data_IF_735245284732
#
_entry.id   IF_735245284732
#
_cell.length_a   1.000
_cell.length_b   1.000
_cell.length_c   1.000
_cell.angle_alpha   90.00
_cell.angle_beta   90.00
_cell.angle_gamma   90.00
#
_symmetry.space_group_name_H-M   'P 1'
#
loop_
_entity.id
_entity.type
_entity.pdbx_description
1 polymer ?
#
# COMPACT_ATOMS: atom_id res chain seq x y z
N UNK A 1 39.49 -4.57 72.63
CA UNK A 1 38.79 -3.15 72.04
C UNK A 1 39.23 -3.34 70.63
N UNK A 2 38.36 -3.98 69.24
CA UNK A 2 38.86 -4.13 67.50
C UNK A 2 37.85 -3.45 67.10
N UNK A 3 38.25 -2.25 66.80
CA UNK A 3 37.20 -1.86 65.77
C UNK A 3 37.13 -2.55 64.70
N UNK A 4 36.36 -3.38 64.05
CA UNK A 4 36.27 -3.62 62.45
C UNK A 4 35.74 -2.51 61.92
N UNK A 5 36.57 -1.78 60.40
CA UNK A 5 36.82 -0.51 60.01
C UNK A 5 35.63 -1.49 58.51
N UNK A 6 34.24 -0.98 58.20
CA UNK A 6 33.59 -1.76 57.25
C UNK A 6 34.05 -0.24 56.15
N UNK A 7 34.17 -1.28 55.07
CA UNK A 7 34.60 -1.04 53.96
C UNK A 7 33.30 -0.57 53.01
N UNK A 8 32.80 0.23 52.84
CA UNK A 8 32.06 0.62 51.96
C UNK A 8 32.13 0.67 50.50
N UNK A 9 31.97 -0.66 49.85
CA UNK A 9 32.28 -0.33 48.08
C UNK A 9 31.63 0.33 47.70
N UNK A 10 31.52 1.62 47.30
CA UNK A 10 30.96 2.62 45.98
C UNK A 10 31.24 1.69 44.71
N UNK A 11 30.09 1.22 44.18
CA UNK A 11 29.61 0.72 43.01
C UNK A 11 29.40 1.76 42.42
N UNK A 12 30.35 2.33 41.99
CA UNK A 12 29.71 3.34 40.19
C UNK A 12 28.54 2.29 39.42
N UNK A 13 27.60 2.71 39.55
CA UNK A 13 26.88 2.11 38.22
C UNK A 13 26.99 3.21 37.03
N UNK A 14 27.68 2.29 36.41
CA UNK A 14 27.92 2.79 34.80
C UNK A 14 26.85 3.34 34.01
N UNK A 15 26.28 4.27 34.17
CA UNK A 15 24.73 4.72 33.24
C UNK A 15 25.25 4.50 31.44
N UNK A 16 24.92 3.24 31.50
CA UNK A 16 24.80 2.94 29.73
C UNK A 16 23.72 4.10 29.66
N UNK A 17 24.63 4.95 28.62
CA UNK A 17 24.07 6.05 27.64
C UNK A 17 23.10 5.56 26.82
N UNK A 18 22.02 4.65 27.35
CA UNK A 18 20.81 4.22 26.45
C UNK A 18 20.31 5.41 25.92
N UNK A 19 21.00 5.65 24.29
CA UNK A 19 20.26 6.58 23.39
C UNK A 19 18.89 6.12 23.26
N UNK A 20 18.11 6.80 23.74
CA UNK A 20 16.65 6.56 23.36
C UNK A 20 16.21 6.83 22.08
N UNK A 21 15.57 5.65 21.34
CA UNK A 21 15.82 5.63 20.25
C UNK A 21 14.03 6.14 19.80
N UNK A 22 14.16 7.43 18.98
CA UNK A 22 13.03 7.55 18.07
C UNK A 22 12.01 6.65 18.06
N UNK A 23 10.47 6.93 17.92
CA UNK A 23 9.51 6.21 17.36
C UNK A 23 8.94 6.17 16.18
N UNK A 24 8.84 4.85 15.40
CA UNK A 24 7.97 5.26 13.91
C UNK A 24 6.99 4.70 13.92
N UNK A 25 6.36 5.19 12.86
CA UNK A 25 4.91 5.03 12.64
C UNK A 25 5.05 4.34 11.12
N UNK A 26 4.96 3.36 10.54
CA UNK A 26 4.41 3.03 9.32
C UNK A 26 2.89 3.22 9.01
N UNK A 27 2.75 4.27 8.15
CA UNK A 27 1.73 4.96 7.93
C UNK A 27 0.92 4.61 6.49
N UNK A 28 -0.13 4.39 5.96
CA UNK A 28 -0.95 4.19 5.23
C UNK A 28 -1.23 5.57 4.65
N UNK A 29 -0.77 5.87 3.52
CA UNK A 29 -1.26 7.16 2.53
C UNK A 29 -2.52 6.94 1.27
N UNK A 30 -3.23 6.02 1.73
CA UNK A 30 -4.59 5.68 1.03
C UNK A 30 -4.13 5.37 -0.41
N UNK A 31 -5.16 5.59 -1.77
CA UNK A 31 -4.84 5.13 -2.80
C UNK A 31 -4.44 6.12 -3.51
N UNK A 32 -4.15 7.85 -3.40
CA UNK A 32 -3.85 8.85 -4.06
C UNK A 32 -4.60 9.85 -3.38
N UNK A 33 -5.99 9.76 -3.19
CA UNK A 33 -6.32 11.55 -3.22
C UNK A 33 -5.82 11.65 -1.79
N UNK A 34 -5.86 12.63 -1.15
CA UNK A 34 -5.43 13.22 0.21
C UNK A 34 -6.61 13.20 0.94
N UNK A 35 -7.63 13.44 0.49
CA UNK A 35 -8.95 13.22 1.02
C UNK A 35 -9.01 12.07 1.99
N UNK A 36 -8.73 10.74 1.39
CA UNK A 36 -8.56 9.47 1.72
C UNK A 36 -7.67 8.67 2.62
N UNK A 37 -6.93 10.19 3.14
CA UNK A 37 -5.92 9.82 4.66
C UNK A 37 -6.57 10.21 5.57
N UNK A 38 -6.90 8.82 6.42
CA UNK A 38 -7.49 8.66 7.58
C UNK A 38 -6.70 9.76 8.83
N UNK A 39 -7.68 10.55 9.70
CA UNK A 39 -7.52 11.56 10.30
C UNK A 39 -5.87 11.01 11.36
N UNK A 40 -6.09 9.92 11.59
CA UNK A 40 -4.60 9.64 12.06
C UNK A 40 -3.43 9.60 11.56
N UNK A 41 -3.71 9.50 10.42
CA UNK A 41 -2.42 9.51 9.40
C UNK A 41 -2.03 10.70 9.62
N UNK A 42 -3.31 11.72 8.86
CA UNK A 42 -3.01 12.99 9.12
C UNK A 42 -2.15 13.62 10.26
N UNK A 43 -2.88 13.85 11.22
CA UNK A 43 -2.47 14.16 12.76
C UNK A 43 -0.85 13.91 13.01
N UNK A 44 -0.61 12.28 12.92
CA UNK A 44 1.13 12.09 12.76
C UNK A 44 1.73 12.54 11.56
N UNK A 45 1.52 12.91 10.87
CA UNK A 45 2.42 13.66 9.47
C UNK A 45 2.37 14.97 9.22
N UNK A 46 1.38 15.41 9.94
CA UNK A 46 1.61 16.88 10.53
C UNK A 46 2.80 17.23 11.59
N UNK A 47 3.06 16.26 12.81
CA UNK A 47 4.16 16.34 13.80
C UNK A 47 5.24 15.26 13.02
N UNK A 48 5.77 15.01 11.94
CA UNK A 48 7.12 14.35 11.83
C UNK A 48 8.04 15.24 11.19
N UNK A 49 9.19 14.52 12.13
CA UNK A 49 10.69 14.84 11.80
C UNK A 49 10.94 14.58 10.39
N UNK A 50 10.79 13.53 9.79
CA UNK A 50 11.34 13.18 9.15
C UNK A 50 10.33 11.89 8.29
N UNK A 51 9.98 11.91 7.10
CA UNK A 51 9.14 11.20 6.44
C UNK A 51 10.29 10.59 5.36
N UNK A 52 10.13 9.48 5.42
CA UNK A 52 10.70 7.85 4.24
C UNK A 52 9.24 7.79 3.31
N UNK A 53 9.23 8.03 2.03
CA UNK A 53 7.72 8.04 1.59
C UNK A 53 8.47 6.88 0.01
N UNK A 54 7.46 6.17 -0.53
CA UNK A 54 7.31 5.99 -1.85
C UNK A 54 7.28 6.44 -3.22
N UNK A 55 6.98 5.87 -4.48
CA UNK A 55 6.40 6.74 -5.54
C UNK A 55 5.57 6.42 -5.84
N UNK A 56 4.74 5.83 -4.82
CA UNK A 56 2.71 5.62 -5.14
C UNK A 56 2.26 7.10 -4.18
N UNK A 57 2.75 7.66 -3.19
CA UNK A 57 2.53 9.18 -2.61
C UNK A 57 2.49 10.22 -3.77
N UNK A 58 1.34 11.09 -3.64
CA UNK A 58 0.88 11.78 -4.53
C UNK A 58 1.70 13.07 -3.54
N UNK A 59 2.34 13.93 -4.94
CA UNK A 59 2.84 15.55 -4.78
C UNK A 59 1.88 16.09 -3.33
N UNK A 60 0.51 16.66 -3.26
CA UNK A 60 -1.01 16.75 -2.57
C UNK A 60 -0.33 16.20 -1.40
N UNK A 61 -0.44 15.63 -1.10
CA UNK A 61 0.11 14.49 0.35
C UNK A 61 1.88 15.37 1.12
N UNK A 62 2.52 14.95 -0.12
CA UNK A 62 3.71 15.84 0.18
C UNK A 62 3.89 17.19 0.96
N UNK A 63 2.57 17.90 -0.07
CA UNK A 63 2.45 19.42 0.09
C UNK A 63 2.38 19.64 1.78
N UNK A 64 1.50 18.44 2.53
CA UNK A 64 0.80 18.59 3.71
C UNK A 64 2.01 18.41 5.17
N UNK A 65 2.92 18.31 4.14
CA UNK A 65 3.56 18.22 5.32
C UNK A 65 4.35 19.62 6.00
N UNK A 66 4.79 19.39 7.25
CA UNK A 66 5.78 20.78 7.68
C UNK A 66 7.21 21.25 7.15
N UNK A 67 7.11 21.97 6.72
CA UNK A 67 8.41 22.76 6.02
C UNK A 67 9.49 22.54 6.77
N UNK A 68 10.11 22.54 7.93
CA UNK A 68 10.58 21.84 8.72
C UNK A 68 11.39 20.08 8.54
N UNK A 69 10.30 19.17 7.98
CA UNK A 69 10.13 18.13 7.67
C UNK A 69 10.73 17.46 6.79
N UNK A 70 12.53 16.54 7.19
CA UNK A 70 12.88 15.82 6.07
C UNK A 70 12.32 15.14 5.16
N UNK A 71 12.31 14.89 4.14
CA UNK A 71 11.63 14.10 3.08
C UNK A 71 12.86 13.63 2.18
N UNK A 72 12.33 12.13 2.43
CA UNK A 72 13.53 11.17 2.15
C UNK A 72 12.66 9.99 0.99
N UNK A 73 12.75 10.14 -0.47
CA UNK A 73 11.91 9.29 -1.35
C UNK A 73 12.75 8.07 -0.78
N UNK A 74 12.06 6.76 -0.91
CA UNK A 74 13.09 5.51 -0.73
C UNK A 74 12.40 4.61 -2.31
N UNK A 75 11.46 4.98 -2.96
CA UNK A 75 10.94 4.44 -3.98
C UNK A 75 11.77 3.76 -5.09
N UNK A 76 11.10 3.52 -5.72
CA UNK A 76 12.10 3.60 -7.45
C UNK A 76 12.08 4.43 -7.97
N UNK A 77 13.52 5.06 -8.70
CA UNK A 77 13.43 6.18 -9.57
C UNK A 77 14.23 5.70 -10.99
N UNK A 78 13.34 5.81 -12.13
CA UNK A 78 14.21 5.68 -13.89
C UNK A 78 15.74 6.46 -13.20
N UNK A 79 17.00 5.57 -13.33
CA UNK A 79 18.28 6.38 -13.55
C UNK A 79 19.01 6.14 -12.29
N UNK A 80 18.31 6.01 -11.13
CA UNK A 80 18.72 6.36 -9.85
C UNK A 80 19.12 4.39 -9.29
N UNK A 81 20.14 4.28 -8.69
CA UNK A 81 20.40 3.06 -7.53
C UNK A 81 19.02 2.63 -6.84
N UNK A 82 18.42 1.48 -7.04
CA UNK A 82 17.35 0.93 -6.30
C UNK A 82 17.67 0.54 -5.02
N UNK A 83 17.13 1.91 -3.99
CA UNK A 83 17.18 0.81 -2.94
C UNK A 83 16.52 -0.55 -2.63
N UNK A 84 17.57 -1.02 -2.09
CA UNK A 84 17.06 -2.58 -1.33
C UNK A 84 15.63 -2.38 -0.43
N UNK A 85 15.17 -3.72 0.02
CA UNK A 85 14.17 -3.59 0.98
C UNK A 85 15.02 -3.57 2.57
N UNK A 86 16.29 -4.30 2.67
CA UNK A 86 17.66 -4.01 3.72
C UNK A 86 17.53 -2.68 3.82
N UNK A 87 17.87 -1.80 2.96
CA UNK A 87 18.29 -0.48 3.05
C UNK A 87 17.12 0.09 3.36
N UNK A 88 16.27 0.44 2.86
CA UNK A 88 15.07 1.17 3.74
C UNK A 88 14.82 0.49 5.05
N UNK A 89 15.10 -0.77 5.55
CA UNK A 89 14.85 -1.18 7.32
C UNK A 89 15.87 -0.39 7.92
N UNK A 90 17.70 -0.01 7.41
CA UNK A 90 18.42 0.06 7.80
C UNK A 90 18.71 1.67 8.00
N UNK A 91 17.86 2.44 6.91
CA UNK A 91 17.58 3.82 6.72
C UNK A 91 16.86 3.88 7.80
N UNK A 92 15.50 3.46 8.03
CA UNK A 92 14.13 3.61 9.00
C UNK A 92 14.95 3.35 10.69
N UNK A 93 15.83 2.14 10.91
CA UNK A 93 16.52 2.06 11.89
C UNK A 93 17.56 3.75 12.24
N UNK A 94 18.07 3.85 11.33
CA UNK A 94 19.37 5.21 11.29
C UNK A 94 18.35 6.27 12.11
N UNK A 95 17.25 6.15 11.41
CA UNK A 95 16.37 7.27 11.42
C UNK A 95 16.06 8.05 12.64
N UNK A 96 15.29 6.47 13.18
CA UNK A 96 15.20 6.70 14.86
C UNK A 96 16.36 6.42 15.49
N UNK A 97 17.60 6.54 15.67
CA UNK A 97 18.70 6.68 15.89
C UNK A 97 18.85 8.55 16.23
N UNK A 98 18.44 8.77 15.21
CA UNK A 98 18.56 10.91 15.03
C UNK A 98 17.35 12.12 14.80
N UNK A 99 15.83 10.98 15.19
CA UNK A 99 14.86 11.88 15.05
C UNK A 99 14.32 11.49 16.17
N UNK A 100 13.18 11.79 16.68
CA UNK A 100 11.85 11.22 17.60
C UNK A 100 10.97 11.30 17.01
N UNK A 101 10.67 11.66 15.75
CA UNK A 101 8.86 11.25 15.35
C UNK A 101 9.59 11.01 13.68
N UNK A 102 9.78 9.76 13.17
CA UNK A 102 10.37 9.31 12.12
C UNK A 102 8.83 8.30 11.72
N UNK A 103 8.38 8.88 10.13
CA UNK A 103 6.78 8.36 9.44
C UNK A 103 7.87 7.66 8.64
N UNK A 104 7.08 6.03 8.08
CA UNK A 104 7.32 5.62 7.01
C UNK A 104 5.97 6.05 5.99
N UNK A 105 6.13 6.36 5.07
CA UNK A 105 4.65 6.53 4.39
C UNK A 105 4.75 5.93 3.04
N UNK A 106 3.64 5.00 3.12
CA UNK A 106 3.08 4.05 2.08
C UNK A 106 2.00 4.26 1.15
N UNK A 107 2.16 4.13 0.09
CA UNK A 107 1.15 3.95 -0.71
C UNK A 107 -0.07 2.88 -0.22
N UNK A 108 -1.83 2.76 -0.36
CA UNK A 108 -2.17 2.50 0.15
C UNK A 108 -2.86 2.28 1.35
N UNK A 109 -2.27 0.65 2.12
CA UNK A 109 -2.03 0.23 3.66
C UNK A 109 -0.77 -0.60 3.55
N UNK A 110 -0.15 -0.25 4.56
CA UNK A 110 1.11 -0.87 4.97
C UNK A 110 0.68 -2.14 5.01
N UNK A 111 0.32 -3.24 5.28
CA UNK A 111 0.08 -4.83 5.67
C UNK A 111 -0.62 -5.17 4.21
N UNK A 112 -1.59 -4.44 3.56
CA UNK A 112 -1.41 -4.83 2.00
C UNK A 112 -0.52 -4.55 0.72
N UNK A 113 0.02 -6.18 0.36
CA UNK A 113 1.07 -6.08 -0.11
C UNK A 113 2.43 -4.99 -0.43
N UNK A 114 2.29 -4.40 0.93
CA UNK A 114 3.31 -3.23 1.36
C UNK A 114 4.36 -3.67 1.74
N UNK A 115 4.82 -5.02 2.44
CA UNK A 115 6.18 -5.09 3.06
C UNK A 115 5.88 -4.44 4.44
N UNK A 116 5.21 -4.26 4.83
CA UNK A 116 5.23 -2.85 6.39
C UNK A 116 5.46 -4.15 7.14
N UNK A 117 5.17 -5.80 7.21
CA UNK A 117 5.57 -6.73 8.03
C UNK A 117 7.15 -7.05 8.32
N UNK A 118 7.78 -6.93 6.68
CA UNK A 118 9.23 -7.15 7.36
C UNK A 118 9.67 -5.98 7.69
N UNK A 119 9.11 -4.65 7.61
CA UNK A 119 9.41 -3.31 8.25
C UNK A 119 9.78 -2.85 9.88
N UNK A 120 8.46 -3.49 10.71
CA UNK A 120 7.80 -3.81 11.17
C UNK A 120 9.00 -4.95 12.15
N UNK A 121 9.08 -6.17 11.60
CA UNK A 121 9.94 -7.54 12.24
C UNK A 121 11.13 -6.55 12.53
N UNK A 122 12.05 -6.25 11.32
CA UNK A 122 13.10 -5.28 11.58
C UNK A 122 13.36 -4.55 12.85
N UNK A 123 12.30 -3.62 12.83
CA UNK A 123 12.60 -1.93 13.43
C UNK A 123 12.10 -3.21 15.21
N UNK A 124 11.37 -3.60 15.28
CA UNK A 124 10.71 -4.51 16.51
C UNK A 124 12.32 -5.19 17.03
N UNK A 125 12.94 -5.58 16.00
CA UNK A 125 14.19 -6.73 16.26
C UNK A 125 15.00 -5.74 16.95
N UNK A 126 15.80 -4.38 16.86
CA UNK A 126 16.29 -3.70 17.37
C UNK A 126 15.79 -2.38 18.18
N UNK A 127 14.84 -2.92 19.06
CA UNK A 127 14.28 -2.00 20.21
C UNK A 127 13.50 -0.65 19.88
N UNK A 128 13.23 -0.37 18.51
CA UNK A 128 12.34 0.45 18.21
C UNK A 128 10.54 0.14 18.41
N UNK A 129 10.20 1.22 18.89
CA UNK A 129 8.48 1.51 19.02
C UNK A 129 8.18 1.98 17.91
N UNK A 130 7.49 1.09 17.63
CA UNK A 130 6.63 1.10 16.59
C UNK A 130 5.19 1.06 16.22
N UNK A 131 4.36 2.06 15.66
CA UNK A 131 3.22 1.99 15.61
C UNK A 131 2.65 1.77 13.70
N UNK A 132 1.41 1.20 13.71
CA UNK A 132 1.27 0.82 12.31
C UNK A 132 -0.89 2.07 12.42
N UNK A 133 -0.23 2.42 11.77
CA UNK A 133 -1.37 3.12 11.28
C UNK A 133 -2.08 2.64 9.74
N UNK A 134 -3.49 2.16 9.91
CA UNK A 134 -3.80 1.49 8.64
C UNK A 134 -4.02 2.69 7.39
N UNK A 135 -4.14 2.35 6.59
CA UNK A 135 -4.82 3.25 5.29
C UNK A 135 -5.37 2.63 4.30
N UNK A 136 -6.53 3.70 3.41
CA UNK A 136 -7.80 2.88 2.46
C UNK A 136 -6.49 1.99 1.60
N UNK A 137 -6.76 0.69 1.26
CA UNK A 137 -6.06 -0.16 0.25
C UNK A 137 -6.16 0.21 -0.86
N UNK A 138 -5.58 -0.21 -1.97
CA UNK A 138 -5.81 0.60 -3.31
C UNK A 138 -7.20 -0.08 -3.91
N UNK A 139 -7.20 -1.42 -3.72
CA UNK A 139 -8.71 -2.23 -3.62
C UNK A 139 -10.13 -1.34 -3.45
N UNK A 140 -9.94 -0.92 -2.46
CA UNK A 140 -11.01 0.07 -1.22
C UNK A 140 -11.16 1.68 -2.24
N UNK A 141 -10.40 1.94 -2.46
CA UNK A 141 -10.61 3.39 -2.82
C UNK A 141 -10.83 3.52 -4.55
N UNK A 142 -9.59 2.35 -5.33
CA UNK A 142 -9.86 2.80 -6.45
C UNK A 142 -11.58 2.07 -7.08
N UNK A 143 -11.43 0.88 -6.35
CA UNK A 143 -13.18 0.88 -6.83
C UNK A 143 -13.93 1.36 -6.48
N UNK A 144 -14.23 2.25 -5.56
CA UNK A 144 -14.71 2.81 -5.24
C UNK A 144 -14.59 4.21 -5.98
N UNK A 145 -13.71 5.06 -5.92
CA UNK A 145 -13.65 6.19 -7.54
C UNK A 145 -14.52 5.61 -8.72
N UNK A 146 -13.93 4.10 -8.83
CA UNK A 146 -14.37 3.57 -10.28
C UNK A 146 -15.84 3.18 -9.76
N UNK A 147 -16.67 3.24 -8.87
CA UNK A 147 -17.66 2.77 -8.83
C UNK A 147 -18.21 1.56 -8.90
N UNK A 148 -17.23 0.65 -8.66
CA UNK A 148 -17.44 -0.83 -8.23
C UNK A 148 -17.50 -1.43 -7.08
N UNK A 149 -19.01 -1.78 -6.66
CA UNK A 149 -18.71 -2.57 -5.50
C UNK A 149 -18.14 -3.97 -5.53
N UNK A 150 -16.96 -3.93 -4.48
CA UNK A 150 -16.05 -5.31 -4.23
C UNK A 150 -16.74 -6.45 -3.93
N UNK A 151 -18.29 -6.25 -3.28
CA UNK A 151 -19.27 -7.14 -2.89
C UNK A 151 -20.20 -7.11 -3.21
N UNK A 152 -21.36 -8.01 -4.10
CA UNK A 152 -22.71 -7.48 -4.03
C UNK A 152 -23.34 -8.97 -3.54
N UNK A 153 -24.69 -8.93 -2.83
CA UNK A 153 -25.07 -9.88 -2.89
C UNK A 153 -25.88 -11.07 -3.83
N UNK A 154 -25.70 -10.43 -5.01
CA UNK A 154 -26.18 -11.08 -6.35
C UNK A 154 -25.09 -11.22 -7.08
N UNK A 155 -23.74 -10.40 -7.59
CA UNK A 155 -22.32 -10.60 -8.19
C UNK A 155 -21.32 -11.00 -7.14
N UNK A 156 -21.16 -11.10 -6.42
CA UNK A 156 -19.55 -11.51 -5.71
C UNK A 156 -20.25 -11.66 -3.98
N UNK A 157 -19.54 -12.55 -3.36
CA UNK A 157 -19.76 -12.56 -2.03
C UNK A 157 -18.64 -12.87 -1.84
N UNK A 158 -17.55 -13.05 -2.12
CA UNK A 158 -16.67 -13.23 -1.36
C UNK A 158 -15.24 -12.23 -1.97
N UNK A 159 -14.10 -11.67 -1.70
CA UNK A 159 -13.26 -10.61 -2.28
C UNK A 159 -11.92 -11.73 -1.85
N UNK A 160 -10.78 -11.51 -2.99
CA UNK A 160 -9.72 -11.62 -2.63
C UNK A 160 -9.12 -10.71 -4.16
N UNK A 161 -7.87 -11.36 -2.48
CA UNK A 161 -6.84 -9.93 -3.03
C UNK A 161 -5.72 -10.62 -3.19
N UNK A 162 -5.13 -10.31 -4.58
CA UNK A 162 -3.75 -11.28 -4.78
C UNK A 162 -3.05 -10.01 -5.50
N UNK A 163 -1.51 -10.62 -5.14
CA UNK A 163 -0.30 -9.72 -6.48
C UNK A 163 -0.16 -10.88 -7.42
N UNK A 164 -0.32 -10.21 -8.29
CA UNK A 164 0.20 -10.30 -9.54
C UNK A 164 1.50 -11.33 -9.82
N UNK A 165 2.44 -11.35 -8.96
CA UNK A 165 3.67 -11.64 -8.47
C UNK A 165 3.72 -13.22 -7.53
N UNK A 166 2.16 -13.71 -7.05
CA UNK A 166 2.31 -14.26 -5.71
C UNK A 166 2.34 -15.81 -7.25
N UNK A 167 3.03 -16.70 -6.34
CA UNK A 167 2.32 -17.96 -6.73
C UNK A 167 1.16 -18.29 -5.78
N UNK A 168 0.66 -18.77 -6.64
CA UNK A 168 -0.66 -19.18 -5.79
C UNK A 168 -0.82 -20.83 -5.51
N UNK A 169 -1.26 -20.20 -3.73
CA UNK A 169 -1.66 -21.63 -3.79
C UNK A 169 -3.00 -22.54 -4.06
N UNK A 170 -3.07 -23.50 -3.67
CA UNK A 170 -4.15 -24.71 -3.80
C UNK A 170 -5.28 -23.69 -2.99
N UNK A 171 -6.01 -23.39 -3.56
CA UNK A 171 -7.35 -22.82 -3.13
C UNK A 171 -8.71 -23.13 -3.80
N UNK A 172 -10.19 -23.71 -2.29
CA UNK A 172 -10.98 -23.80 -2.70
C UNK A 172 -12.12 -22.61 -3.23
N UNK A 173 -12.21 -22.41 -4.66
CA UNK A 173 -12.91 -21.18 -5.27
C UNK A 173 -14.06 -21.02 -4.62
N UNK A 174 -14.82 -20.19 -3.52
CA UNK A 174 -16.04 -19.81 -3.13
C UNK A 174 -16.86 -19.65 -4.64
N UNK A 175 -17.56 -20.03 -5.06
CA UNK A 175 -18.89 -19.44 -5.95
C UNK A 175 -18.49 -18.25 -5.86
N UNK A 176 -18.09 -17.72 -7.43
CA UNK A 176 -17.96 -16.47 -8.17
C UNK A 176 -17.33 -15.73 -6.50
N UNK A 177 -15.86 -15.55 -6.61
CA UNK A 177 -15.57 -14.43 -5.69
C UNK A 177 -15.13 -13.15 -6.98
N UNK A 178 -15.36 -11.75 -6.32
CA UNK A 178 -14.52 -10.86 -7.19
C UNK A 178 -12.87 -11.09 -6.70
N UNK A 179 -12.17 -11.01 -7.51
CA UNK A 179 -10.73 -10.94 -7.55
C UNK A 179 -9.94 -9.63 -7.47
N UNK A 180 -9.08 -9.46 -7.12
CA UNK A 180 -8.60 -8.09 -7.54
C UNK A 180 -6.99 -8.14 -7.36
N UNK A 181 -6.11 -8.25 -8.18
CA UNK A 181 -4.82 -8.10 -8.56
C UNK A 181 -4.09 -6.48 -8.57
N UNK A 182 -3.18 -6.91 -7.75
CA UNK A 182 -2.30 -5.43 -7.42
C UNK A 182 -1.05 -5.82 -8.78
N UNK A 183 -0.16 -4.93 -8.81
CA UNK A 183 1.04 -5.15 -9.32
C UNK A 183 0.77 -6.37 -10.87
N UNK A 184 -0.97 -6.67 -11.19
CA UNK A 184 -0.84 -7.44 -12.40
C UNK A 184 -0.79 -7.09 -13.77
N UNK A 185 -0.73 -5.39 -14.23
CA UNK A 185 -0.52 -5.37 -15.15
C UNK A 185 0.57 -6.13 -16.37
N UNK A 186 1.79 -6.58 -15.95
CA UNK A 186 2.45 -7.06 -16.71
C UNK A 186 2.53 -8.49 -16.46
N UNK A 187 1.47 -9.06 -15.83
CA UNK A 187 1.05 -10.04 -15.68
C UNK A 187 -0.14 -10.89 -16.12
N UNK A 188 -1.04 -9.88 -16.75
CA UNK A 188 -2.02 -10.05 -17.70
C UNK A 188 -2.28 -11.65 -18.37
N UNK A 189 -1.15 -11.94 -18.84
CA UNK A 189 -1.68 -13.26 -19.67
C UNK A 189 -1.63 -14.20 -18.42
N UNK A 190 -0.80 -14.36 -17.67
CA UNK A 190 -0.64 -15.10 -16.37
C UNK A 190 -1.74 -15.26 -16.11
N UNK A 191 -2.37 -13.88 -15.35
CA UNK A 191 -3.65 -14.23 -14.63
C UNK A 191 -4.70 -14.84 -15.52
N UNK A 192 -4.98 -14.68 -16.97
CA UNK A 192 -6.01 -14.85 -17.33
C UNK A 192 -5.86 -16.05 -17.89
N UNK A 193 -4.69 -16.90 -18.33
CA UNK A 193 -4.31 -18.13 -18.25
C UNK A 193 -4.98 -19.40 -16.73
N UNK A 194 -3.83 -18.37 -15.82
CA UNK A 194 -4.83 -18.91 -14.75
C UNK A 194 -6.86 -18.89 -14.28
N UNK A 195 -6.66 -17.79 -14.89
CA UNK A 195 -8.51 -17.73 -14.04
C UNK A 195 -9.22 -18.55 -14.86
N UNK A 196 -8.48 -19.33 -16.51
CA UNK A 196 -9.30 -19.80 -17.21
C UNK A 196 -9.53 -21.04 -16.76
N UNK A 197 -7.85 -21.65 -16.15
CA UNK A 197 -7.68 -22.78 -15.50
C UNK A 197 -8.65 -23.21 -14.61
N UNK A 198 -8.59 -22.35 -13.61
CA UNK A 198 -9.85 -22.39 -12.27
C UNK A 198 -11.12 -21.85 -12.76
N UNK A 199 -11.25 -22.44 -14.16
CA UNK A 199 -12.70 -22.54 -14.74
C UNK A 199 -13.62 -21.27 -14.52
N UNK A 200 -13.09 -19.97 -14.93
CA UNK A 200 -13.83 -18.62 -15.00
C UNK A 200 -14.21 -18.78 -16.50
N UNK A 201 -15.26 -18.22 -17.02
CA UNK A 201 -15.65 -17.93 -18.41
C UNK A 201 -14.34 -16.68 -19.40
N UNK A 202 -14.42 -17.29 -20.16
CA UNK A 202 -13.73 -16.09 -21.37
C UNK A 202 -14.19 -15.21 -21.07
N UNK A 203 -15.83 -14.92 -20.93
CA UNK A 203 -16.67 -13.56 -21.37
C UNK A 203 -16.82 -13.00 -19.58
N UNK A 204 -16.02 -13.10 -18.33
CA UNK A 204 -16.17 -13.03 -17.02
C UNK A 204 -15.56 -11.32 -17.36
N UNK A 205 -16.56 -10.45 -16.85
CA UNK A 205 -16.17 -9.30 -16.40
C UNK A 205 -14.55 -8.94 -15.61
N UNK A 206 -13.88 -7.75 -16.91
CA UNK A 206 -13.34 -7.41 -16.00
C UNK A 206 -12.61 -6.01 -16.03
N UNK A 207 -12.05 -5.27 -15.28
CA UNK A 207 -11.71 -3.90 -15.03
C UNK A 207 -10.46 -3.57 -14.71
N UNK A 208 -9.94 -2.29 -15.40
CA UNK A 208 -8.25 -1.96 -15.11
C UNK A 208 -8.99 -0.46 -14.79
N UNK A 209 -8.29 -0.50 -13.71
CA UNK A 209 -8.07 0.95 -12.90
C UNK A 209 -6.94 1.66 -12.82
N UNK A 210 -6.25 2.02 -13.97
CA UNK A 210 -4.69 3.21 -13.34
C UNK A 210 -5.32 4.44 -12.96
N UNK A 211 -4.39 5.29 -12.40
CA UNK A 211 -4.15 6.31 -11.41
C UNK A 211 -5.04 6.29 -10.70
N UNK A 212 -6.10 5.52 -9.74
CA UNK A 212 -7.42 5.27 -9.12
C UNK A 212 -7.14 6.06 -8.42
N UNK A 213 -8.14 6.79 -8.05
CA UNK A 213 -8.93 8.25 -6.90
C UNK A 213 -7.48 9.41 -7.38
N UNK A 214 -6.63 9.58 -8.33
CA UNK A 214 -6.17 10.62 -9.03
C UNK A 214 -6.80 11.37 -10.27
N UNK A 215 -6.45 12.83 -10.29
CA UNK A 215 -7.59 13.26 -11.36
C UNK A 215 -7.34 12.61 -12.91
N UNK A 216 -6.07 11.91 -13.18
CA UNK A 216 -5.67 11.04 -14.39
C UNK A 216 -6.53 9.96 -14.28
N UNK A 217 -7.29 9.74 -13.45
CA UNK A 217 -7.76 8.04 -13.08
C UNK A 217 -8.66 7.50 -14.35
N UNK A 218 -8.26 6.62 -14.89
CA UNK A 218 -8.74 5.86 -16.26
C UNK A 218 -9.47 4.81 -15.81
N UNK A 219 -10.81 4.20 -16.25
CA UNK A 219 -11.38 3.22 -15.74
C UNK A 219 -11.77 2.79 -17.22
N UNK A 220 -11.10 1.19 -17.57
CA UNK A 220 -11.61 0.34 -19.12
C UNK A 220 -11.89 -0.62 -17.92
N UNK A 221 -12.82 -1.39 -19.42
CA UNK A 221 -13.78 -2.16 -19.20
C UNK A 221 -13.33 -3.53 -20.32
N UNK A 222 -13.67 -5.00 -19.81
CA UNK A 222 -13.36 -5.42 -20.97
C UNK A 222 -14.24 -7.43 -20.47
N UNK A 223 -13.36 -7.96 -21.20
CA UNK A 223 -13.66 -9.54 -20.42
C UNK A 223 -12.02 -10.14 -20.66
N UNK A 224 -12.25 -11.32 -19.61
CA UNK A 224 -11.16 -11.92 -19.08
C UNK A 224 -10.28 -12.59 -20.63
N UNK A 225 -11.06 -12.61 -21.52
CA UNK A 225 -9.64 -13.24 -22.69
C UNK A 225 -9.52 -12.49 -23.15
N UNK A 226 -9.58 -11.25 -23.22
CA UNK A 226 -9.31 -9.92 -23.77
C UNK A 226 -7.92 -9.54 -22.81
N UNK A 227 -8.07 -9.46 -21.55
CA UNK A 227 -7.45 -8.71 -20.11
C UNK A 227 -5.75 -8.74 -20.80
N UNK A 228 -4.98 -9.48 -21.12
CA UNK A 228 -3.91 -9.32 -21.84
C UNK A 228 -3.15 -8.42 -22.50
N UNK A 229 -4.57 -7.88 -23.55
CA UNK A 229 -4.49 -6.82 -24.69
C UNK A 229 -4.31 -5.53 -24.41
N UNK A 230 -5.89 -5.46 -22.99
CA UNK A 230 -6.41 -4.42 -22.49
C UNK A 230 -4.83 -4.07 -21.45
N UNK A 231 -4.37 -5.18 -20.71
CA UNK A 231 -3.35 -4.28 -20.35
C UNK A 231 -2.26 -4.08 -20.86
N UNK A 232 -1.82 -4.30 -21.84
CA UNK A 232 -0.33 -3.43 -22.71
C UNK A 232 -0.86 -2.09 -22.95
N UNK A 233 -2.28 -1.98 -23.36
CA UNK A 233 -2.41 0.00 -23.52
C UNK A 233 -1.99 0.66 -22.04
N UNK A 234 -1.91 0.40 -21.07
CA UNK A 234 -1.73 0.22 -19.37
C UNK A 234 -0.51 0.87 -18.47
N UNK A 235 0.52 -0.17 -19.88
CA UNK A 235 1.72 -0.40 -18.97
C UNK A 235 2.60 0.62 -18.43
N UNK A 236 2.52 1.39 -19.29
CA UNK A 236 3.34 2.83 -18.75
C UNK A 236 2.54 3.96 -18.17
N UNK A 237 1.03 3.99 -18.33
CA UNK A 237 -0.05 4.74 -17.37
C UNK A 237 0.30 4.64 -15.84
N UNK A 238 1.17 4.30 -15.15
CA UNK A 238 1.35 4.48 -13.77
C UNK A 238 0.81 3.53 -12.96
N UNK A 239 0.73 3.33 -11.78
CA UNK A 239 -0.10 2.45 -10.79
C UNK A 239 -1.40 1.90 -11.50
N UNK A 240 -2.02 0.49 -11.50
CA UNK A 240 -3.06 0.22 -11.88
C UNK A 240 -3.34 -1.18 -11.00
N UNK A 241 -4.56 -1.07 -10.96
CA UNK A 241 -5.38 -2.39 -9.96
C UNK A 241 -6.48 -3.37 -11.52
N UNK A 242 -6.63 -4.60 -11.47
CA UNK A 242 -7.07 -5.41 -11.85
C UNK A 242 -8.20 -5.63 -11.04
N UNK A 243 -9.50 -5.59 -11.50
CA UNK A 243 -10.53 -6.14 -10.89
C UNK A 243 -11.47 -6.97 -11.79
N UNK A 244 -11.22 -8.50 -11.10
CA UNK A 244 -11.89 -9.64 -12.08
C UNK A 244 -13.38 -10.18 -11.52
N UNK A 245 -14.90 -10.60 -12.36
CA UNK A 245 -15.80 -10.64 -11.53
C UNK A 245 -16.97 -9.83 -11.91
N UNK A 246 -17.90 -10.37 -11.96
CA UNK A 246 -19.58 -9.97 -12.38
C UNK A 246 -19.55 -8.58 -12.29
N UNK A 247 -18.91 -8.16 -10.64
CA UNK A 247 -19.03 -6.99 -10.08
C UNK A 247 -18.07 -6.12 -11.15
N UNK A 248 -17.79 -6.29 -12.03
CA UNK A 248 -16.60 -5.35 -12.48
C UNK A 248 -17.81 -4.72 -13.90
N UNK A 249 -18.47 -5.33 -14.20
CA UNK A 249 -19.49 -4.74 -15.43
C UNK A 249 -20.02 -3.54 -14.83
N UNK A 250 -20.30 -3.20 -13.64
CA UNK A 250 -20.94 -1.86 -13.03
C UNK A 250 -20.41 -0.60 -13.75
N UNK A 251 -18.94 -0.74 -13.66
CA UNK A 251 -18.12 0.41 -14.16
C UNK A 251 -19.09 0.88 -15.56
N UNK A 252 -19.53 -0.04 -16.35
CA UNK A 252 -20.02 0.12 -17.96
C UNK A 252 -21.39 0.30 -17.44
N UNK A 253 -22.41 0.24 -16.62
CA UNK A 253 -23.30 0.71 -16.69
C UNK A 253 -23.24 2.23 -16.26
N UNK A 254 -22.59 2.67 -14.90
CA UNK A 254 -22.42 4.37 -14.59
C UNK A 254 -21.63 4.86 -15.98
N UNK A 255 -20.71 4.29 -16.81
CA UNK A 255 -20.25 5.46 -18.01
C UNK A 255 -21.46 5.69 -18.68
N UNK A 256 -22.24 4.53 -19.15
CA UNK A 256 -23.19 4.81 -20.41
C UNK A 256 -24.56 5.94 -19.35
N UNK A 257 -24.42 6.05 -17.91
CA UNK A 257 -25.77 6.82 -17.45
C UNK A 257 -25.00 8.36 -17.60
N UNK A 258 -23.90 8.13 -17.53
CA UNK A 258 -23.35 9.72 -17.58
C UNK A 258 -23.00 10.49 -19.21
N UNK A 259 -22.93 9.39 -20.08
CA UNK A 259 -23.10 9.73 -21.48
C UNK A 259 -24.16 10.18 -21.80
N UNK A 260 -25.25 9.85 -21.17
CA UNK A 260 -26.99 9.96 -21.50
C UNK A 260 -26.85 11.24 -21.21
N UNK A 261 -26.98 11.93 -19.96
CA UNK A 261 -26.71 13.10 -18.96
C UNK A 261 -26.28 14.19 -19.72
N UNK A 262 -25.10 13.93 -20.18
CA UNK A 262 -24.14 14.94 -21.03
C UNK A 262 -24.98 15.02 -22.27
N UNK A 263 -26.08 14.78 -22.99
CA UNK A 263 -26.72 14.12 -24.31
C UNK A 263 -28.09 15.11 -23.95
N UNK A 264 -28.52 15.75 -22.91
CA UNK A 264 -29.70 15.95 -22.57
C UNK A 264 -29.77 17.33 -22.05
#
# INVERSE_FOLDING_TARGET
MNRKKTLCLNTKQSESNQQTLGKVWLVGGGPGDPELLTIKAMRVLSEADIVLYDSLISEEILAMLPKKCTRIHVGKRCGAHKMTQVDIQKLLLTSARKYGKVVRLKGGDPFIFGRGGEELEYLMEHGVDVDIIPGITAAGGCAAAAKIPLTHRQYGNALMLDSGHSQFGDYEPSQNPTRVFYMGLKQAGMITARLLDDGLNESTPVAIIANGTLPNQEVHIGVLMNLPLLAECYLDSGPALIIVGEVAAFAAKNQIQIKRQAVA
#
